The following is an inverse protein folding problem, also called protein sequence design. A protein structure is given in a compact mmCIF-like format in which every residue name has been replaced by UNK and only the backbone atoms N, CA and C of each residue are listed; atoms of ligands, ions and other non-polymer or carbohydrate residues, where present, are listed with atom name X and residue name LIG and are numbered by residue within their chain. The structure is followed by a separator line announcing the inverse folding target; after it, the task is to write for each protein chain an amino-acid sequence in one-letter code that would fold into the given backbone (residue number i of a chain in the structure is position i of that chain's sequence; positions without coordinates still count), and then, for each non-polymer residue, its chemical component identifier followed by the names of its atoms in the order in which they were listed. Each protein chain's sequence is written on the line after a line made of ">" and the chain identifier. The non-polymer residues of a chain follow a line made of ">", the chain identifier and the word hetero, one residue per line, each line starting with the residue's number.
data_IF_381876035510
#
_entry.id   IF_381876035510
#
_cell.length_a   1.000
_cell.length_b   1.000
_cell.length_c   1.000
_cell.angle_alpha   90.00
_cell.angle_beta   90.00
_cell.angle_gamma   90.00
#
_symmetry.space_group_name_H-M   'P 1'
#
loop_
_entity.id
_entity.type
_entity.pdbx_description
1 polymer ?
#
# COMPACT_ATOMS: atom_id res chain seq x y z
N UNK A 1 -33.67 43.81 13.09
CA UNK A 1 -32.97 44.55 14.53
C UNK A 1 -31.88 43.41 14.83
N UNK A 2 -30.80 42.78 15.30
CA UNK A 2 -29.73 43.66 14.47
C UNK A 2 -28.68 42.58 13.74
N UNK A 3 -27.91 42.66 13.12
CA UNK A 3 -26.13 41.73 12.74
C UNK A 3 -25.13 43.38 13.56
N UNK A 4 -24.02 42.78 13.24
CA UNK A 4 -23.44 41.33 13.19
C UNK A 4 -21.96 41.86 14.77
N UNK A 5 -21.28 40.44 14.90
CA UNK A 5 -20.02 40.69 15.35
C UNK A 5 -19.05 39.14 15.20
N UNK A 6 -18.35 39.01 14.32
CA UNK A 6 -17.06 38.59 14.21
C UNK A 6 -16.01 39.34 13.21
N UNK A 7 -14.39 39.29 13.77
CA UNK A 7 -14.54 38.25 13.49
C UNK A 7 -12.85 37.93 14.48
N UNK A 8 -12.55 36.65 14.87
CA UNK A 8 -11.50 36.32 15.42
C UNK A 8 -10.51 35.60 14.07
N UNK A 9 -9.62 36.06 13.64
CA UNK A 9 -8.73 36.08 12.63
C UNK A 9 -7.60 34.90 13.00
N UNK A 10 -7.61 33.39 12.16
CA UNK A 10 -6.80 32.36 12.20
C UNK A 10 -5.29 33.09 11.76
N UNK A 11 -4.88 32.94 12.79
CA UNK A 11 -2.93 33.29 12.71
C UNK A 11 -2.57 32.31 11.74
N UNK A 12 -1.87 32.44 10.89
CA UNK A 12 -1.12 31.92 9.89
C UNK A 12 0.51 31.12 10.86
N UNK A 13 0.90 30.72 11.08
CA UNK A 13 2.35 30.13 11.46
C UNK A 13 3.78 30.67 10.40
N UNK A 14 4.76 31.05 11.06
CA UNK A 14 5.71 31.95 10.75
C UNK A 14 6.10 30.43 9.48
N UNK A 15 5.86 31.49 8.29
CA UNK A 15 6.95 30.81 7.22
C UNK A 15 8.29 31.17 7.25
N UNK A 16 9.19 30.74 7.30
CA UNK A 16 10.61 31.12 7.39
C UNK A 16 10.92 31.14 5.54
N UNK A 17 10.15 32.66 5.47
CA UNK A 17 11.00 33.08 4.15
C UNK A 17 12.61 33.31 4.44
N UNK A 18 13.21 32.61 3.45
CA UNK A 18 14.68 32.65 3.42
C UNK A 18 14.59 34.21 2.41
N UNK A 19 14.93 34.84 3.01
CA UNK A 19 15.52 36.18 2.63
C UNK A 19 16.98 35.68 1.90
N UNK A 20 16.65 35.18 0.76
CA UNK A 20 18.49 35.59 -0.22
C UNK A 20 18.85 36.96 0.27
N UNK A 21 19.56 37.83 1.07
CA UNK A 21 20.33 38.50 1.03
C UNK A 21 21.15 38.65 -0.33
N UNK A 22 20.56 38.90 -1.43
CA UNK A 22 21.46 39.64 -2.64
C UNK A 22 22.22 40.80 -2.12
N UNK A 23 23.48 40.77 -2.20
CA UNK A 23 24.15 41.95 -1.83
C UNK A 23 24.47 42.83 -2.87
N UNK A 24 23.85 43.62 -3.10
CA UNK A 24 23.75 45.04 -4.29
C UNK A 24 25.07 45.14 -4.71
N UNK A 25 26.54 44.74 -3.92
CA UNK A 25 27.66 44.72 -4.31
C UNK A 25 27.90 43.88 -5.37
N UNK A 26 27.44 42.16 -5.63
CA UNK A 26 28.11 41.75 -5.82
C UNK A 26 27.65 41.61 -7.65
N UNK A 27 28.30 42.17 -8.46
CA UNK A 27 27.97 41.78 -9.98
C UNK A 27 27.62 40.97 -10.67
N UNK A 28 26.99 39.46 -9.80
CA UNK A 28 26.89 38.01 -9.62
C UNK A 28 25.87 37.17 -9.29
N UNK A 29 24.66 37.50 -9.26
CA UNK A 29 24.06 36.19 -8.34
C UNK A 29 24.37 35.10 -8.30
N UNK A 30 24.99 34.25 -6.90
CA UNK A 30 25.27 32.78 -6.55
C UNK A 30 23.36 32.19 -6.71
N UNK A 31 23.42 31.46 -8.27
CA UNK A 31 21.95 30.33 -7.81
C UNK A 31 22.68 29.37 -7.85
N UNK A 32 22.90 28.53 -6.42
CA UNK A 32 23.41 27.36 -6.42
C UNK A 32 22.26 26.17 -7.13
N UNK A 33 22.59 25.90 -8.04
CA UNK A 33 22.62 24.65 -9.05
C UNK A 33 22.66 22.72 -8.23
N UNK A 34 23.96 23.18 -7.09
CA UNK A 34 23.52 21.85 -6.11
C UNK A 34 23.06 22.08 -4.82
N UNK A 35 22.33 23.01 -4.30
CA UNK A 35 21.26 22.65 -3.45
C UNK A 35 19.67 22.38 -4.02
N UNK A 36 19.66 22.92 -5.17
CA UNK A 36 18.11 21.91 -5.70
C UNK A 36 18.69 21.11 -6.16
N UNK A 37 19.65 20.26 -6.41
CA UNK A 37 20.05 19.00 -7.14
C UNK A 37 19.71 18.27 -5.11
N UNK A 38 20.70 18.80 -4.26
CA UNK A 38 20.00 18.28 -2.93
C UNK A 38 18.81 17.85 -2.68
N UNK A 39 18.28 18.99 -2.46
CA UNK A 39 16.91 18.90 -2.36
C UNK A 39 16.07 18.29 -3.49
N UNK A 40 16.33 17.85 -4.05
CA UNK A 40 15.31 16.67 -5.22
C UNK A 40 15.88 15.31 -4.64
N UNK A 41 16.92 14.91 -4.31
CA UNK A 41 17.68 13.49 -3.85
C UNK A 41 17.19 13.38 -2.50
N UNK A 42 16.87 14.41 -1.25
CA UNK A 42 16.20 14.16 -0.32
C UNK A 42 14.60 13.87 -0.38
N UNK A 43 13.84 14.65 -1.78
CA UNK A 43 12.75 14.47 -2.27
C UNK A 43 12.17 12.61 -2.40
N UNK A 44 13.05 12.90 -3.33
CA UNK A 44 13.53 11.36 -4.01
C UNK A 44 13.59 10.20 -3.14
N UNK A 45 14.16 10.33 -1.56
CA UNK A 45 14.71 9.31 -0.69
C UNK A 45 13.25 9.30 0.67
N UNK A 46 12.52 9.89 0.79
CA UNK A 46 11.35 10.44 1.40
C UNK A 46 10.13 9.37 0.46
N UNK A 47 10.06 9.82 -0.86
CA UNK A 47 9.08 8.71 -1.57
C UNK A 47 9.57 7.13 -1.78
N UNK A 48 10.95 7.52 -2.28
CA UNK A 48 11.39 5.83 -1.80
C UNK A 48 10.93 5.12 -0.06
N UNK A 49 11.16 5.59 0.80
CA UNK A 49 10.89 5.45 2.02
C UNK A 49 9.66 4.98 1.82
N UNK A 50 8.74 5.91 1.55
CA UNK A 50 6.88 5.65 2.14
C UNK A 50 6.55 4.64 0.86
N UNK A 51 7.13 4.39 -0.54
CA UNK A 51 6.83 2.92 -1.24
C UNK A 51 7.46 2.06 -0.25
N UNK A 52 8.85 1.75 0.31
CA UNK A 52 9.01 0.73 1.42
C UNK A 52 8.32 0.78 2.50
N UNK A 53 7.64 1.51 3.44
CA UNK A 53 6.28 1.06 4.10
C UNK A 53 5.22 0.68 3.31
N UNK A 54 5.21 1.08 2.46
CA UNK A 54 3.59 0.35 1.69
C UNK A 54 4.17 -0.59 1.55
N UNK A 55 5.39 -1.37 0.77
CA UNK A 55 5.54 -3.03 0.64
C UNK A 55 5.41 -3.51 2.28
N UNK A 56 5.84 -3.33 2.92
CA UNK A 56 6.14 -3.42 4.17
C UNK A 56 4.84 -4.34 4.80
N UNK A 57 3.76 -2.99 4.81
CA UNK A 57 2.50 -3.55 5.04
C UNK A 57 2.09 -4.18 4.54
N UNK A 58 2.15 -4.55 3.00
CA UNK A 58 1.24 -5.37 2.28
C UNK A 58 2.16 -6.58 2.45
N UNK A 59 3.17 -6.45 2.97
CA UNK A 59 3.98 -7.79 3.01
C UNK A 59 3.46 -8.73 4.41
N UNK A 60 2.99 -7.55 5.48
CA UNK A 60 2.78 -8.21 7.04
C UNK A 60 1.29 -8.76 6.41
N UNK A 61 0.72 -7.74 5.31
CA UNK A 61 -0.99 -8.41 5.26
C UNK A 61 -1.27 -9.75 4.78
N UNK A 62 -0.34 -10.09 3.70
CA UNK A 62 0.35 -11.57 3.21
C UNK A 62 0.21 -12.47 4.08
N UNK A 63 1.71 -12.17 5.02
CA UNK A 63 2.16 -12.62 6.54
C UNK A 63 0.35 -13.37 6.84
N UNK A 64 -0.18 -12.38 7.69
CA UNK A 64 -1.34 -12.61 8.51
C UNK A 64 -2.45 -13.56 7.49
N UNK A 65 -2.31 -13.24 6.44
CA UNK A 65 -3.48 -14.14 5.67
C UNK A 65 -2.82 -15.34 5.15
N UNK A 66 -1.58 -15.65 4.98
CA UNK A 66 -1.04 -17.63 5.07
C UNK A 66 -1.41 -17.54 6.40
N UNK A 67 -0.96 -16.94 7.80
CA UNK A 67 -1.11 -17.61 8.91
C UNK A 67 -2.62 -18.19 9.30
N UNK A 68 -3.80 -17.05 9.09
CA UNK A 68 -4.76 -17.74 9.12
C UNK A 68 -5.72 -18.65 8.05
N UNK A 69 -4.95 -19.14 7.20
CA UNK A 69 -5.00 -20.23 6.39
C UNK A 69 -4.51 -21.22 7.03
N UNK A 70 -3.52 -21.39 7.56
CA UNK A 70 -2.82 -22.65 8.94
C UNK A 70 -3.78 -22.86 9.92
N UNK A 71 -4.52 -21.39 10.76
CA UNK A 71 -5.38 -21.63 11.91
C UNK A 71 -6.47 -22.26 11.01
N UNK A 72 -7.04 -22.23 10.08
CA UNK A 72 -8.23 -22.67 9.70
C UNK A 72 -8.43 -23.88 9.36
N UNK A 73 -6.85 -24.51 8.98
CA UNK A 73 -6.54 -26.12 9.00
C UNK A 73 -6.74 -26.50 10.59
N UNK A 74 -6.61 -25.98 11.29
CA UNK A 74 -6.79 -26.38 12.54
C UNK A 74 -7.97 -26.13 13.30
N UNK A 75 -9.00 -25.25 12.50
CA UNK A 75 -10.41 -25.31 13.38
C UNK A 75 -10.62 -26.69 12.46
N UNK A 76 -10.41 -27.06 11.22
CA UNK A 76 -11.06 -28.00 10.51
C UNK A 76 -10.70 -29.17 10.69
N UNK A 77 -9.88 -29.22 11.32
CA UNK A 77 -9.88 -30.80 12.29
C UNK A 77 -10.90 -31.25 13.33
N UNK A 78 -11.01 -29.71 14.07
CA UNK A 78 -12.24 -29.96 14.98
C UNK A 78 -13.31 -30.65 14.63
N UNK A 79 -13.89 -30.37 12.98
CA UNK A 79 -15.00 -31.16 12.32
C UNK A 79 -14.49 -32.05 11.38
N UNK A 80 -13.29 -32.45 11.13
CA UNK A 80 -12.68 -33.72 9.89
C UNK A 80 -13.35 -34.96 10.34
N UNK A 81 -13.52 -35.55 11.57
CA UNK A 81 -13.78 -36.41 11.84
C UNK A 81 -15.36 -36.81 12.10
N UNK A 82 -15.59 -38.10 11.50
CA UNK A 82 -17.04 -38.76 11.37
C UNK A 82 -17.65 -38.21 13.03
N UNK A 83 -18.70 -38.38 13.13
CA UNK A 83 -19.18 -37.60 13.92
C UNK A 83 -19.43 -38.93 15.14
N UNK A 84 -19.06 -38.95 16.33
CA UNK A 84 -18.73 -39.83 17.52
C UNK A 84 -20.48 -40.54 17.02
N UNK A 85 -20.38 -41.55 17.59
CA UNK A 85 -22.04 -42.07 17.94
C UNK A 85 -22.86 -42.09 16.79
N UNK A 86 -21.87 -41.47 15.63
CA UNK A 86 -22.85 -41.18 14.34
C UNK A 86 -23.75 -41.95 13.67
N UNK A 87 -24.05 -42.88 13.75
CA UNK A 87 -24.94 -43.84 13.37
C UNK A 87 -26.60 -43.90 14.29
N UNK A 88 -26.35 -42.69 15.20
CA UNK A 88 -27.77 -41.68 15.84
C UNK A 88 -28.27 -41.18 14.86
N UNK A 89 -27.66 -40.24 14.00
CA UNK A 89 -28.32 -39.48 13.32
C UNK A 89 -28.44 -40.05 12.02
N UNK A 90 -29.16 -39.15 11.22
CA UNK A 90 -29.49 -39.45 9.68
C UNK A 90 -28.28 -39.26 8.67
N UNK A 91 -27.81 -40.18 8.17
CA UNK A 91 -26.73 -40.00 7.20
C UNK A 91 -27.05 -39.43 5.84
N UNK A 92 -28.23 -38.71 5.79
CA UNK A 92 -28.80 -38.39 4.39
C UNK A 92 -28.99 -36.89 4.62
N UNK A 93 -28.52 -36.35 3.17
CA UNK A 93 -28.45 -34.65 2.85
C UNK A 93 -29.81 -34.20 3.38
N UNK A 94 -29.96 -32.80 4.53
CA UNK A 94 -30.69 -32.36 5.46
C UNK A 94 -30.82 -32.99 6.63
N UNK A 95 -29.77 -34.03 7.75
CA UNK A 95 -29.80 -33.97 8.59
C UNK A 95 -28.93 -33.36 9.58
N UNK A 96 -28.36 -33.41 10.56
CA UNK A 96 -26.97 -33.34 11.46
C UNK A 96 -26.04 -33.97 11.01
N UNK A 97 -26.44 -34.47 10.37
CA UNK A 97 -24.60 -35.55 9.76
C UNK A 97 -24.29 -34.66 8.60
N UNK A 98 -25.42 -34.25 7.96
CA UNK A 98 -24.91 -33.36 6.30
C UNK A 98 -24.76 -31.90 6.97
N UNK A 99 -25.28 -31.21 7.85
CA UNK A 99 -24.35 -30.24 8.59
C UNK A 99 -23.58 -29.81 9.17
N UNK A 100 -22.92 -31.05 9.72
CA UNK A 100 -21.27 -31.30 10.18
C UNK A 100 -20.25 -31.13 8.87
N UNK A 101 -20.73 -32.07 7.50
CA UNK A 101 -20.54 -31.72 6.31
C UNK A 101 -19.60 -30.75 5.21
N UNK A 102 -21.02 -29.94 5.86
CA UNK A 102 -21.39 -28.75 5.48
C UNK A 102 -20.41 -27.69 5.95
N UNK A 103 -20.28 -27.79 7.41
CA UNK A 103 -19.45 -27.22 7.91
C UNK A 103 -18.00 -27.36 7.87
N UNK A 104 -17.63 -28.79 7.39
CA UNK A 104 -16.16 -29.10 6.87
C UNK A 104 -15.64 -28.26 5.74
N UNK A 105 -16.91 -28.83 4.64
CA UNK A 105 -16.86 -27.71 3.58
C UNK A 105 -16.34 -26.41 3.20
N UNK A 106 -17.26 -25.93 3.74
CA UNK A 106 -16.83 -24.79 3.91
C UNK A 106 -15.57 -24.04 4.60
N UNK A 107 -15.22 -24.55 5.92
CA UNK A 107 -14.29 -24.26 6.80
C UNK A 107 -13.11 -24.72 6.28
N UNK A 108 -12.64 -26.04 5.10
CA UNK A 108 -11.90 -26.09 4.28
C UNK A 108 -11.82 -25.11 2.94
N UNK A 109 -13.05 -24.45 2.78
CA UNK A 109 -12.75 -23.30 1.87
C UNK A 109 -12.41 -22.24 1.99
N UNK A 110 -12.66 -21.31 3.55
CA UNK A 110 -12.19 -20.53 4.45
C UNK A 110 -10.53 -20.61 4.19
N UNK A 111 -10.16 -22.18 4.71
CA UNK A 111 -8.62 -21.83 4.89
C UNK A 111 -8.23 -21.68 3.81
N UNK A 112 -8.74 -22.03 2.51
CA UNK A 112 -8.02 -22.00 0.88
C UNK A 112 -8.27 -20.47 0.55
N UNK A 113 -9.17 -20.06 0.59
CA UNK A 113 -9.52 -18.66 0.50
C UNK A 113 -8.47 -17.50 0.84
N UNK A 114 -8.15 -17.98 2.32
CA UNK A 114 -6.91 -17.02 2.84
C UNK A 114 -5.79 -17.36 2.17
N UNK A 115 -5.24 -18.45 1.83
CA UNK A 115 -3.92 -18.47 1.31
C UNK A 115 -3.74 -18.49 0.01
N UNK A 116 -4.74 -18.24 -1.07
CA UNK A 116 -5.03 -17.98 -2.37
C UNK A 116 -5.10 -16.06 -2.48
N UNK A 117 -5.41 -15.68 -1.20
CA UNK A 117 -5.45 -13.93 -1.10
C UNK A 117 -3.92 -13.95 -0.54
N UNK A 118 -3.47 -14.81 0.01
CA UNK A 118 -1.77 -14.39 0.30
C UNK A 118 -0.95 -14.56 -0.95
N UNK A 119 -1.11 -15.29 -1.84
CA UNK A 119 -0.75 -15.52 -2.91
C UNK A 119 -0.61 -14.34 -4.15
N UNK A 120 -1.99 -14.42 -4.24
CA UNK A 120 -2.76 -12.80 -5.10
C UNK A 120 -2.04 -11.69 -4.04
N UNK A 121 -1.88 -11.33 -3.35
CA UNK A 121 -1.58 -10.35 -2.76
C UNK A 121 0.14 -10.01 -2.72
N UNK A 122 0.94 -11.34 -2.60
CA UNK A 122 2.16 -11.54 -3.12
C UNK A 122 2.57 -11.58 -4.56
N UNK A 123 1.81 -12.45 -4.97
CA UNK A 123 1.92 -12.05 -7.23
C UNK A 123 1.58 -11.22 -7.46
N UNK A 124 0.75 -10.47 -7.19
CA UNK A 124 0.07 -9.28 -7.89
C UNK A 124 0.31 -7.90 -7.80
N UNK A 125 0.02 -7.58 -6.67
CA UNK A 125 -0.12 -6.32 -5.36
C UNK A 125 1.08 -5.93 -5.75
N UNK A 126 2.15 -6.99 -4.88
CA UNK A 126 3.19 -6.27 -4.11
C UNK A 126 4.22 -5.89 -5.27
N UNK A 127 4.67 -6.56 -6.62
CA UNK A 127 5.10 -6.49 -7.43
C UNK A 127 5.18 -4.94 -8.16
N UNK A 128 3.99 -4.66 -8.15
CA UNK A 128 3.19 -3.07 -8.28
C UNK A 128 4.30 -2.13 -7.59
N UNK A 129 4.22 -2.34 -6.54
CA UNK A 129 5.17 -1.41 -5.53
C UNK A 129 6.91 -1.53 -5.68
N UNK A 130 7.04 -2.75 -5.99
CA UNK A 130 8.58 -3.18 -5.91
C UNK A 130 9.20 -2.87 -7.04
N UNK A 131 8.29 -2.66 -8.26
CA UNK A 131 8.56 -1.80 -9.42
C UNK A 131 9.22 -0.43 -9.48
N UNK A 132 7.62 0.30 -8.32
CA UNK A 132 8.04 1.56 -8.78
C UNK A 132 9.24 1.96 -7.59
N UNK A 133 9.39 1.03 -6.55
CA UNK A 133 10.83 1.52 -5.75
C UNK A 133 12.33 1.32 -7.09
N UNK A 134 12.43 0.47 -7.82
CA UNK A 134 12.98 0.36 -8.68
C UNK A 134 12.93 1.58 -9.92
N UNK A 135 11.94 2.07 -9.74
CA UNK A 135 11.59 3.43 -10.84
C UNK A 135 12.44 4.21 -9.85
N UNK A 136 11.89 4.88 -9.02
CA UNK A 136 12.46 5.78 -7.99
C UNK A 136 13.75 5.88 -7.76
N UNK A 137 14.68 4.85 -7.96
CA UNK A 137 15.81 4.21 -7.35
C UNK A 137 16.89 4.67 -8.70
N UNK A 138 15.94 4.20 -10.17
CA UNK A 138 16.50 4.17 -10.90
C UNK A 138 16.72 6.35 -11.33
N UNK A 139 15.53 7.11 -10.81
CA UNK A 139 15.27 8.22 -11.05
C UNK A 139 16.49 8.80 -10.14
N UNK A 140 16.56 8.72 -8.97
CA UNK A 140 17.50 8.87 -7.67
C UNK A 140 19.10 9.24 -8.68
N UNK A 141 19.21 7.75 -9.84
CA UNK A 141 20.60 7.63 -9.87
C UNK A 141 20.50 8.69 -11.25
N UNK A 142 20.01 8.60 -11.66
CA UNK A 142 19.72 9.77 -12.97
C UNK A 142 19.79 11.03 -12.60
N UNK A 143 19.18 11.59 -11.65
CA UNK A 143 19.29 12.65 -11.34
C UNK A 143 20.59 13.18 -10.25
N UNK A 144 21.39 12.20 -9.84
CA UNK A 144 22.96 12.21 -9.14
C UNK A 144 23.90 12.25 -10.33
N UNK A 145 23.56 11.43 -11.59
CA UNK A 145 24.43 11.72 -12.90
C UNK A 145 24.64 12.49 -13.61
N UNK A 146 23.05 13.61 -13.71
CA UNK A 146 22.75 14.41 -14.49
C UNK A 146 23.50 15.77 -14.17
N UNK A 147 23.25 15.64 -12.62
CA UNK A 147 23.31 16.99 -11.71
C UNK A 147 25.01 17.00 -11.98
N UNK A 148 25.07 18.95 -12.14
CA UNK A 148 26.81 19.58 -12.27
C UNK A 148 27.26 19.49 -13.53
N UNK A 149 26.92 18.68 -14.59
CA UNK A 149 27.20 19.45 -16.18
C UNK A 149 26.66 21.00 -16.87
N UNK A 150 25.88 21.32 -16.31
CA UNK A 150 25.12 22.87 -16.77
C UNK A 150 26.06 23.89 -15.33
N UNK A 151 26.00 23.37 -14.34
CA UNK A 151 27.18 24.19 -13.12
C UNK A 151 28.22 24.70 -13.55
N UNK A 152 29.59 23.55 -13.88
CA UNK A 152 30.57 23.79 -14.20
C UNK A 152 30.66 24.25 -15.60
N UNK A 153 30.04 24.26 -16.25
CA UNK A 153 30.18 25.39 -17.35
C UNK A 153 29.90 26.64 -17.56
N UNK A 154 28.76 26.67 -16.63
CA UNK A 154 28.42 27.98 -16.01
C UNK A 154 29.62 28.62 -14.59
N UNK A 155 30.41 28.10 -14.02
CA UNK A 155 31.36 28.12 -13.24
C UNK A 155 32.46 28.83 -14.15
N UNK A 156 32.56 27.64 -15.09
CA UNK A 156 33.98 27.87 -16.30
C UNK A 156 33.51 29.71 -17.05
N UNK A 157 32.65 30.28 -16.97
CA UNK A 157 31.85 30.92 -17.81
C UNK A 157 32.26 31.96 -16.75
N UNK A 158 31.55 31.84 -15.67
CA UNK A 158 32.13 33.01 -14.71
C UNK A 158 33.41 33.27 -14.22
N UNK A 159 33.88 32.56 -13.95
CA UNK A 159 35.68 32.85 -13.56
C UNK A 159 36.36 33.31 -14.73
N UNK A 160 36.07 32.71 -16.04
CA UNK A 160 36.42 33.62 -17.23
C UNK A 160 35.68 35.40 -17.55
N UNK A 161 35.08 35.56 -17.15
CA UNK A 161 34.26 37.01 -17.39
C UNK A 161 35.01 37.76 -15.97
N UNK A 162 34.99 37.30 -14.52
CA UNK A 162 35.55 37.69 -13.65
C UNK A 162 37.13 37.97 -13.65
N UNK A 163 37.87 36.83 -14.61
CA UNK A 163 39.37 37.47 -14.64
C UNK A 163 39.40 38.62 -15.32
N UNK A 164 38.64 38.67 -16.70
CA UNK A 164 38.67 39.90 -17.08
C UNK A 164 38.32 41.27 -16.85
N UNK A 165 37.39 41.16 -16.04
CA UNK A 165 36.87 42.37 -15.13
C UNK A 165 37.86 42.93 -14.29
N UNK A 166 38.46 42.42 -13.68
CA UNK A 166 39.79 42.45 -12.96
C UNK A 166 40.73 42.75 -13.90
N UNK A 167 41.14 41.95 -14.87
CA UNK A 167 42.31 42.56 -15.83
C UNK A 167 41.64 44.10 -16.84
N UNK A 168 40.35 44.61 -16.97
CA UNK A 168 40.02 45.44 -17.43
C UNK A 168 40.56 46.43 -16.02
N UNK A 169 39.86 46.35 -14.88
CA UNK A 169 40.63 47.58 -13.47
C UNK A 169 42.00 47.39 -13.47
N UNK A 170 42.99 46.75 -14.00
CA UNK A 170 44.26 46.47 -13.75
C UNK A 170 44.89 47.72 -14.91
N UNK A 171 44.46 47.71 -16.09
CA UNK A 171 44.82 48.31 -16.84
C UNK A 171 44.04 49.92 -17.25
N UNK A 172 43.17 49.90 -16.86
CA UNK A 172 42.46 51.16 -16.38
C UNK A 172 43.19 51.99 -15.59
N UNK A 173 43.51 51.68 -14.02
CA UNK A 173 44.05 52.11 -13.21
C UNK A 173 45.36 52.62 -13.75
N UNK A 174 46.22 51.61 -14.44
CA UNK A 174 47.59 51.41 -15.57
C UNK A 174 47.44 53.15 -16.26
N UNK A 175 46.34 53.07 -16.75
CA UNK A 175 46.55 54.32 -17.82
C UNK A 175 45.90 55.59 -17.44
N UNK A 176 45.31 55.62 -16.06
CA UNK A 176 45.71 56.55 -15.03
C UNK A 176 46.91 57.33 -14.91
N UNK A 177 47.94 56.13 -14.52
CA UNK A 177 48.68 56.83 -14.10
C UNK A 177 50.41 56.45 -15.14
N UNK A 178 49.99 56.06 -16.23
CA UNK A 178 51.01 56.19 -17.34
C UNK A 178 50.40 57.45 -18.12
N UNK A 179 49.73 58.63 -18.03
CA UNK A 179 49.47 59.68 -19.15
C UNK A 179 48.87 59.45 -20.12
N UNK A 180 48.02 58.24 -20.38
CA UNK A 180 47.41 57.82 -21.11
C UNK A 180 48.41 56.86 -22.78
N UNK A 181 49.63 56.62 -22.01
CA UNK A 181 50.85 55.71 -23.10
C UNK A 181 50.26 54.64 -22.75
N UNK A 182 50.06 53.59 -23.70
CA UNK A 182 49.42 52.22 -23.71
C UNK A 182 49.70 51.75 -25.04
N UNK A 183 50.47 50.70 -24.85
CA UNK A 183 50.02 49.68 -25.66
C UNK A 183 48.99 49.26 -26.01
N UNK A 184 49.31 48.66 -27.39
CA UNK A 184 47.52 48.56 -28.39
C UNK A 184 47.17 47.09 -27.86
N UNK A 185 47.52 45.84 -26.90
CA UNK A 185 46.89 45.03 -26.68
C UNK A 185 46.37 45.57 -25.06
N UNK A 186 46.91 46.46 -24.26
CA UNK A 186 46.52 47.01 -22.93
C UNK A 186 45.34 48.00 -22.98
N UNK A 187 45.09 48.62 -24.25
CA UNK A 187 44.11 49.34 -24.58
C UNK A 187 42.69 48.72 -23.42
N UNK A 188 42.56 49.81 -22.21
CA UNK A 188 40.94 49.46 -21.34
C UNK A 188 40.22 49.51 -22.67
N UNK A 189 40.04 50.35 -23.38
CA UNK A 189 38.80 50.00 -24.36
C UNK A 189 38.05 48.93 -25.69
N UNK A 190 39.68 48.31 -25.72
CA UNK A 190 39.11 46.49 -26.40
C UNK A 190 39.56 45.87 -25.40
N UNK A 191 39.85 45.88 -24.22
CA UNK A 191 39.64 45.00 -22.50
C UNK A 191 38.31 44.74 -22.12
N UNK A 192 37.35 46.72 -22.36
CA UNK A 192 36.14 46.77 -22.19
C UNK A 192 35.16 45.70 -23.25
N UNK A 193 35.42 45.87 -24.33
CA UNK A 193 34.67 45.47 -26.02
C UNK A 193 35.22 43.40 -24.99
N UNK A 194 36.15 42.94 -24.85
CA UNK A 194 36.29 41.89 -24.41
C UNK A 194 35.71 40.79 -23.06
N UNK A 195 35.58 41.90 -21.77
CA UNK A 195 34.65 41.79 -20.66
C UNK A 195 33.40 41.62 -21.34
N UNK A 196 32.40 42.81 -21.84
CA UNK A 196 31.17 42.48 -22.69
C UNK A 196 31.11 41.53 -23.64
N UNK A 197 31.59 40.83 -24.45
CA UNK A 197 31.34 39.30 -25.31
C UNK A 197 31.86 38.14 -23.81
N UNK A 198 32.20 38.40 -23.17
CA UNK A 198 32.33 37.30 -22.18
C UNK A 198 31.50 37.33 -21.35
N UNK A 199 30.81 38.26 -20.77
CA UNK A 199 29.85 38.40 -20.15
C UNK A 199 28.28 37.85 -20.92
N UNK A 200 28.38 37.85 -22.12
CA UNK A 200 27.40 37.53 -23.38
C UNK A 200 27.67 36.35 -23.11
N UNK A 201 28.47 35.77 -23.19
CA UNK A 201 28.33 34.42 -23.07
C UNK A 201 27.93 33.80 -22.02
N UNK A 202 28.84 34.16 -20.91
CA UNK A 202 28.38 34.02 -19.55
C UNK A 202 26.47 33.76 -19.39
N UNK A 203 26.01 35.08 -19.88
CA UNK A 203 24.78 34.93 -19.50
C UNK A 203 23.66 33.91 -20.60
N UNK A 204 24.21 33.60 -21.80
CA UNK A 204 23.86 32.18 -22.74
C UNK A 204 24.48 31.43 -21.70
N UNK A 205 25.15 30.93 -20.79
CA UNK A 205 25.19 29.69 -20.39
C UNK A 205 24.79 29.37 -19.16
N UNK A 206 24.23 30.35 -18.41
CA UNK A 206 23.15 30.92 -17.37
C UNK A 206 22.15 30.81 -17.62
N UNK A 207 21.51 31.06 -18.60
CA UNK A 207 19.93 30.82 -19.38
C UNK A 207 19.69 29.31 -19.44
N UNK A 208 20.96 28.86 -20.01
CA UNK A 208 20.72 27.14 -20.95
C UNK A 208 20.52 26.63 -19.59
N UNK A 209 21.46 26.99 -18.36
CA UNK A 209 21.70 26.23 -16.88
C UNK A 209 20.52 26.36 -16.32
N UNK A 210 19.65 27.54 -16.38
CA UNK A 210 18.35 27.34 -15.42
C UNK A 210 17.11 26.95 -16.30
N UNK A 211 17.45 26.89 -17.91
CA UNK A 211 16.07 26.35 -18.89
C UNK A 211 16.25 24.45 -18.55
N UNK A 212 17.81 24.04 -18.43
CA UNK A 212 17.79 22.52 -17.76
C UNK A 212 17.05 22.25 -16.86
N UNK A 213 17.17 23.43 -15.85
CA UNK A 213 17.01 23.09 -14.17
C UNK A 213 15.17 22.98 -14.27
N UNK A 214 15.10 24.20 -15.12
CA UNK A 214 13.48 24.04 -15.17
C UNK A 214 12.55 23.00 -15.83
N UNK A 215 13.52 21.98 -16.62
CA UNK A 215 13.16 21.06 -17.08
C UNK A 215 13.13 19.72 -16.52
N UNK A 216 14.38 19.71 -15.63
CA UNK A 216 14.47 19.05 -14.37
C UNK A 216 13.21 18.83 -13.49
N UNK A 217 13.37 20.42 -12.84
CA UNK A 217 11.99 20.33 -12.27
C UNK A 217 10.47 19.97 -12.84
N UNK A 218 10.01 20.07 -13.82
CA UNK A 218 8.87 19.21 -15.22
C UNK A 218 8.84 18.39 -14.53
N UNK A 219 10.24 17.71 -14.60
CA UNK A 219 10.33 15.99 -14.79
C UNK A 219 10.42 15.33 -13.75
N UNK A 220 10.27 15.54 -12.66
CA UNK A 220 10.32 15.42 -11.68
C UNK A 220 8.86 15.75 -10.95
N UNK A 221 8.00 16.67 -11.30
CA UNK A 221 6.69 17.08 -11.03
C UNK A 221 5.84 16.16 -11.89
N UNK A 222 6.24 15.54 -13.29
CA UNK A 222 5.43 14.69 -13.60
C UNK A 222 5.88 13.39 -13.52
N UNK A 223 7.06 12.56 -12.57
CA UNK A 223 7.49 11.44 -12.10
C UNK A 223 6.67 11.03 -10.65
N UNK A 224 6.75 12.62 -9.67
CA UNK A 224 5.64 12.55 -8.54
C UNK A 224 4.54 12.51 -8.69
N UNK A 225 3.61 12.80 -9.78
CA UNK A 225 1.81 12.29 -10.26
C UNK A 225 2.10 10.75 -10.68
N UNK A 226 2.96 10.55 -11.64
CA UNK A 226 3.00 8.62 -11.63
C UNK A 226 3.47 7.91 -10.16
N UNK A 227 4.12 8.42 -9.21
CA UNK A 227 4.46 7.94 -7.75
C UNK A 227 3.02 7.79 -7.34
N UNK A 228 2.03 8.80 -6.96
CA UNK A 228 1.18 8.82 -6.58
C UNK A 228 0.10 7.88 -7.21
N UNK A 229 -0.07 8.03 -8.57
CA UNK A 229 -0.96 7.57 -9.36
C UNK A 229 -0.95 5.81 -8.99
N UNK A 230 0.95 5.59 -9.42
CA UNK A 230 0.32 4.57 -8.69
C UNK A 230 -0.02 3.80 -7.59
N UNK A 231 0.88 4.43 -6.63
CA UNK A 231 -0.22 4.03 -5.44
C UNK A 231 -1.44 3.87 -5.03
N UNK A 232 -2.47 4.82 -5.64
CA UNK A 232 -4.20 4.73 -5.75
C UNK A 232 -4.34 3.25 -6.61
N UNK A 233 -3.28 2.89 -7.91
CA UNK A 233 -3.76 2.10 -8.27
C UNK A 233 -3.50 0.39 -7.92
N UNK A 234 -2.12 0.36 -7.09
CA UNK A 234 -1.68 -0.49 -6.27
C UNK A 234 -2.86 -0.78 -4.88
N UNK A 235 -3.49 -0.01 -4.44
CA UNK A 235 -4.26 0.04 -3.32
C UNK A 235 -5.24 -0.06 -3.36
N UNK A 236 -6.04 0.13 -4.61
CA UNK A 236 -7.76 -0.32 -5.23
C UNK A 236 -7.24 -1.37 -5.85
N UNK A 237 -6.31 -2.22 -6.30
CA UNK A 237 -6.12 -3.51 -6.58
C UNK A 237 -5.88 -3.84 -5.25
N UNK A 238 -5.46 -4.39 -4.02
CA UNK A 238 -5.19 -4.45 -2.82
C UNK A 238 -6.49 -4.32 -2.02
N UNK A 239 -6.92 -3.03 -2.07
CA UNK A 239 -8.35 -3.41 -1.71
C UNK A 239 -9.88 -3.99 -1.94
N UNK A 240 -9.23 -4.17 -3.71
CA UNK A 240 -10.55 -5.39 -4.62
C UNK A 240 -10.53 -7.18 -3.71
N UNK A 241 -8.99 -7.60 -3.64
CA UNK A 241 -8.13 -8.69 -2.91
C UNK A 241 -9.12 -8.71 -1.69
N UNK A 242 -8.77 -7.98 -0.85
CA UNK A 242 -9.33 -7.96 0.64
C UNK A 242 -10.75 -8.05 0.75
N UNK A 243 -11.31 -7.38 0.14
CA UNK A 243 -12.45 -7.22 0.01
C UNK A 243 -13.39 -8.67 -0.69
N UNK A 244 -12.94 -8.83 -1.72
CA UNK A 244 -13.37 -10.14 -2.20
C UNK A 244 -13.32 -11.28 -1.22
N UNK A 245 -12.25 -11.54 -0.53
CA UNK A 245 -11.76 -12.43 0.39
C UNK A 245 -12.84 -12.30 1.65
N UNK A 246 -13.03 -11.00 1.91
CA UNK A 246 -14.33 -10.75 3.02
C UNK A 246 -15.48 -11.62 2.79
N UNK A 247 -16.06 -11.48 1.08
CA UNK A 247 -17.44 -11.76 1.15
C UNK A 247 -17.19 -13.27 0.85
N UNK A 248 -16.16 -13.91 0.64
CA UNK A 248 -16.47 -14.97 0.50
C UNK A 248 -16.44 -16.08 2.00
N UNK A 249 -15.44 -15.72 2.62
CA UNK A 249 -15.54 -15.74 3.93
C UNK A 249 -17.19 -15.80 4.49
N UNK A 250 -17.50 -14.58 4.38
CA UNK A 250 -19.01 -13.99 4.47
C UNK A 250 -19.94 -15.17 3.96
N UNK A 251 -19.87 -15.49 2.90
CA UNK A 251 -20.80 -16.26 2.38
C UNK A 251 -20.48 -18.07 2.83
N UNK A 252 -19.55 -18.41 2.97
CA UNK A 252 -19.24 -19.69 3.66
C UNK A 252 -20.02 -19.76 5.30
N UNK A 253 -20.28 -18.74 5.77
CA UNK A 253 -20.56 -19.07 7.05
C UNK A 253 -22.00 -18.22 6.78
N UNK A 254 -22.85 -17.82 5.98
CA UNK A 254 -23.87 -17.64 5.68
C UNK A 254 -24.48 -18.77 4.73
N UNK A 255 -23.82 -19.73 4.29
CA UNK A 255 -24.41 -21.43 3.78
C UNK A 255 -24.28 -22.20 5.09
N UNK A 256 -23.36 -22.17 6.03
CA UNK A 256 -23.13 -23.27 7.29
C UNK A 256 -24.66 -22.35 7.84
N UNK A 257 -24.98 -21.28 8.18
CA UNK A 257 -26.18 -21.18 8.68
C UNK A 257 -27.48 -21.64 8.29
N UNK A 258 -27.49 -21.25 6.43
CA UNK A 258 -28.49 -21.68 5.73
C UNK A 258 -29.18 -23.27 6.30
N UNK A 259 -27.88 -23.52 5.81
CA UNK A 259 -28.18 -25.46 6.12
C UNK A 259 -28.23 -26.00 7.31
N UNK A 260 -27.93 -25.56 8.46
CA UNK A 260 -28.59 -25.44 10.03
C UNK A 260 -29.82 -25.10 10.32
N UNK A 261 -30.38 -24.35 9.32
CA UNK A 261 -31.75 -23.84 9.34
C UNK A 261 -32.63 -24.04 8.96
N UNK A 262 -32.19 -24.86 8.09
CA UNK A 262 -33.26 -26.17 6.60
C UNK A 262 -33.57 -27.50 7.56
N UNK A 263 -32.87 -27.97 8.73
CA UNK A 263 -32.91 -29.18 9.15
C UNK A 263 -34.31 -28.74 10.26
N UNK A 264 -35.80 -30.05 9.64
CA UNK A 264 -36.75 -29.69 10.31
C UNK A 264 -36.36 -30.54 11.73
N UNK A 265 -37.22 -29.56 12.47
CA UNK A 265 -37.07 -30.20 13.98
C UNK A 265 -36.90 -31.51 14.16
N UNK A 266 -38.07 -32.27 13.93
CA UNK A 266 -38.74 -33.12 14.18
C UNK A 266 -37.98 -34.52 13.00
N UNK A 267 -36.99 -33.83 12.43
CA UNK A 267 -36.31 -34.79 11.32
C UNK A 267 -35.38 -35.88 11.86
N UNK A 268 -34.40 -35.53 12.98
CA UNK A 268 -33.53 -36.74 13.28
C UNK A 268 -34.40 -38.04 14.27
N UNK A 269 -35.53 -37.01 14.98
CA UNK A 269 -36.51 -38.10 15.69
C UNK A 269 -36.96 -39.47 14.56
N UNK A 270 -37.65 -38.99 13.77
CA UNK A 270 -38.11 -39.49 12.78
C UNK A 270 -37.56 -40.10 12.14
N UNK A 271 -36.41 -40.14 11.97
CA UNK A 271 -35.41 -40.89 11.13
C UNK A 271 -35.24 -41.93 11.99
N UNK A 272 -34.54 -41.30 13.33
CA UNK A 272 -34.07 -42.49 14.67
C UNK A 272 -35.72 -43.69 14.55
N UNK A 273 -36.92 -42.96 14.81
CA UNK A 273 -37.70 -43.96 14.97
C UNK A 273 -37.92 -44.98 13.80
N UNK A 274 -37.78 -44.93 12.70
CA UNK A 274 -37.78 -45.07 11.92
C UNK A 274 -36.29 -46.23 11.47
N UNK A 275 -35.45 -46.08 12.02
CA UNK A 275 -34.50 -46.90 11.83
C UNK A 275 -34.58 -47.91 12.78
N UNK A 276 -35.42 -47.53 14.53
CA UNK A 276 -35.30 -48.60 15.51
C UNK A 276 -37.01 -49.30 15.74
N UNK A 277 -37.52 -48.77 14.98
CA UNK A 277 -38.83 -49.88 14.92
C UNK A 277 -39.08 -50.79 15.58
N UNK A 278 -38.14 -51.80 15.24
CA UNK A 278 -38.11 -53.15 15.68
C UNK A 278 -38.38 -53.22 16.89
N UNK A 279 -37.18 -52.12 17.92
CA UNK A 279 -36.78 -52.26 19.17
C UNK A 279 -37.42 -51.38 19.82
N UNK A 280 -37.88 -50.53 19.55
CA UNK A 280 -38.63 -48.91 20.17
C UNK A 280 -40.17 -49.75 20.43
N UNK A 281 -40.93 -49.06 21.62
CA UNK A 281 -42.26 -49.86 21.88
C UNK A 281 -42.81 -48.82 21.05
N UNK A 282 -43.83 -49.62 20.28
CA UNK A 282 -45.21 -49.21 19.62
C UNK A 282 -46.31 -48.49 20.54
N UNK A 283 -46.50 -47.43 20.05
CA UNK A 283 -47.49 -46.47 21.07
C UNK A 283 -48.60 -46.72 20.93
N UNK A 284 -48.88 -47.47 20.10
CA UNK A 284 -50.31 -47.88 19.66
C UNK A 284 -50.30 -49.30 20.42
N UNK A 285 -49.40 -50.10 21.07
CA UNK A 285 -49.76 -51.69 21.65
C UNK A 285 -50.25 -51.24 23.04
N UNK A 286 -51.60 -52.64 23.10
CA UNK A 286 -52.15 -52.36 23.92
C UNK A 286 -51.76 -52.80 25.68
N UNK A 287 -52.09 -51.57 26.45
CA UNK A 287 -51.40 -51.85 27.79
C UNK A 287 -51.14 -53.65 28.29
N UNK A 288 -50.32 -53.64 28.59
CA UNK A 288 -50.39 -54.91 29.40
C UNK A 288 -51.38 -54.97 30.62
N UNK A 289 -51.80 -56.16 30.79
CA UNK A 289 -53.23 -56.55 31.82
C UNK A 289 -52.84 -57.99 32.16
N UNK A 290 -53.27 -58.00 33.69
CA UNK A 290 -53.12 -59.11 34.14
C UNK A 290 -53.70 -60.49 33.86
N UNK A 291 -54.71 -60.21 33.24
CA UNK A 291 -55.72 -60.85 33.15
C UNK A 291 -54.92 -61.37 31.22
N UNK A 292 -54.04 -61.12 30.82
CA UNK A 292 -53.40 -61.51 29.61
C UNK A 292 -51.95 -61.96 30.01
N UNK A 293 -52.14 -61.90 31.07
CA UNK A 293 -50.59 -62.79 31.93
C UNK A 293 -50.80 -64.02 32.13
N UNK A 294 -50.48 -64.92 31.45
CA UNK A 294 -50.36 -66.70 31.68
C UNK A 294 -49.37 -67.02 32.12
N UNK A 295 -49.03 -67.64 33.41
CA UNK A 295 -48.00 -68.19 34.62
C UNK A 295 -48.11 -69.94 34.76
N UNK A 296 -47.07 -70.72 34.74
CA UNK A 296 -47.15 -71.94 35.47
C UNK A 296 -47.99 -72.04 36.52
N UNK A 297 -48.77 -73.07 36.45
CA UNK A 297 -49.65 -73.43 37.54
C UNK A 297 -50.71 -72.44 38.02
N UNK A 298 -51.14 -71.64 36.98
CA UNK A 298 -51.99 -70.61 37.66
C UNK A 298 -53.70 -71.20 37.82
N UNK A 299 -54.31 -71.97 37.06
CA UNK A 299 -54.70 -72.70 37.25
C UNK A 299 -55.02 -74.21 37.95
N UNK A 300 -53.51 -74.18 38.91
CA UNK A 300 -54.03 -75.00 39.59
C UNK A 300 -54.85 -75.56 40.40
N UNK A 301 -55.54 -76.71 40.86
CA UNK A 301 -56.45 -77.15 41.75
C UNK A 301 -56.44 -76.44 42.77
N UNK A 302 -55.32 -76.50 43.71
CA UNK A 302 -55.17 -75.95 44.60
C UNK A 302 -55.14 -74.72 45.11
N UNK A 303 -55.37 -73.91 43.85
CA UNK A 303 -55.28 -72.07 43.81
C UNK A 303 -57.19 -71.58 43.34
N UNK A 304 -58.09 -72.58 43.00
CA UNK A 304 -59.25 -72.82 43.10
C UNK A 304 -60.15 -73.04 43.85
N UNK A 305 -60.90 -72.57 44.40
CA UNK A 305 -62.10 -72.40 45.75
C UNK A 305 -63.11 -73.57 46.60
#
# INVERSE_FOLDING_TARGET
>A
MSTPTSPQQDRPLPTRTATSTTDENEPIPEEDSSEVTRLFHERLQAWKHACGYLEDYITATEKIQHTHGKEYEKVLKTVSSPLKEGHHFDQSLGGVAGMFDNIRSNTQGISNSHYETAKTLKGSVLPIFERLHQEIKHKTKELTKGAGKGSKAVEKSRNTSQKHIELLGQHTAAFDSTGGSVKPHEDPYIIQRQVYHRLHKQVVDENANREDLIAVQNSFAQFEAHIVQTFQNGFQQFHQVVTTQADQVRNMYGDMMTVTQKIPPDYEWNGFVKRNSEVLIDPNAPKRSVENIGFPNQDHRATQP
#
